data_IF_984858332796
#
_entry.id   IF_984858332796
#
_cell.length_a   1.000
_cell.length_b   1.000
_cell.length_c   1.000
_cell.angle_alpha   90.00
_cell.angle_beta   90.00
_cell.angle_gamma   90.00
#
_symmetry.space_group_name_H-M   'P 1'
#
loop_
_entity.id
_entity.type
_entity.pdbx_description
1 polymer ?
#
# COMPACT_ATOMS: atom_id res chain seq x y z
N UNK A 1 -8.51 -25.94 -9.28
CA UNK A 1 -8.89 -26.52 -7.90
C UNK A 1 -10.18 -25.65 -7.27
N UNK A 2 -10.71 -26.70 -6.70
CA UNK A 2 -12.26 -26.13 -6.33
C UNK A 2 -11.83 -25.72 -4.79
N UNK A 3 -11.97 -24.46 -4.41
CA UNK A 3 -12.31 -23.83 -3.16
C UNK A 3 -12.99 -24.52 -2.32
N UNK A 4 -12.35 -24.99 -1.31
CA UNK A 4 -13.05 -26.14 -0.08
C UNK A 4 -13.93 -25.14 0.77
N UNK A 5 -15.17 -24.88 0.31
CA UNK A 5 -15.82 -24.00 1.70
C UNK A 5 -15.47 -24.24 2.81
N UNK A 6 -15.13 -23.08 3.87
CA UNK A 6 -14.82 -22.89 4.93
C UNK A 6 -16.50 -22.74 5.74
N UNK A 7 -16.34 -24.38 6.36
CA UNK A 7 -17.57 -24.14 7.42
C UNK A 7 -17.73 -23.29 8.16
N UNK A 8 -19.11 -22.56 7.88
CA UNK A 8 -19.28 -21.25 9.31
C UNK A 8 -18.86 -21.60 10.61
N UNK A 9 -18.45 -20.80 10.94
CA UNK A 9 -17.83 -20.74 12.65
C UNK A 9 -19.08 -20.51 13.25
N UNK A 10 -20.30 -20.92 14.01
CA UNK A 10 -20.60 -20.27 15.67
C UNK A 10 -20.06 -20.17 16.83
N UNK A 11 -20.62 -19.38 17.77
CA UNK A 11 -20.64 -18.62 18.96
C UNK A 11 -20.87 -20.20 19.75
N UNK A 12 -21.08 -20.72 19.42
CA UNK A 12 -21.31 -22.40 19.79
C UNK A 12 -20.35 -23.19 19.61
N UNK A 13 -19.56 -23.27 18.24
CA UNK A 13 -18.24 -23.84 18.46
C UNK A 13 -16.76 -23.85 19.17
N UNK A 14 -17.37 -23.19 20.29
CA UNK A 14 -15.70 -22.60 20.66
C UNK A 14 -16.50 -22.61 22.48
N UNK A 15 -15.15 -22.42 23.34
CA UNK A 15 -15.43 -22.90 24.80
C UNK A 15 -15.47 -21.19 25.34
N UNK A 16 -16.30 -21.31 25.92
CA UNK A 16 -16.77 -20.07 27.05
C UNK A 16 -16.53 -19.87 28.58
N UNK A 17 -16.18 -21.21 28.68
CA UNK A 17 -16.37 -21.69 30.17
C UNK A 17 -15.95 -20.57 31.42
N UNK A 18 -14.22 -20.28 30.47
CA UNK A 18 -13.59 -19.10 31.04
C UNK A 18 -13.83 -18.06 30.70
N UNK A 19 -14.64 -17.88 29.86
CA UNK A 19 -15.34 -15.83 29.86
C UNK A 19 -16.28 -15.54 30.85
N UNK A 20 -15.86 -14.29 30.89
CA UNK A 20 -17.71 -13.31 31.54
C UNK A 20 -18.62 -12.97 30.57
N UNK A 21 -18.53 -13.66 29.37
CA UNK A 21 -19.67 -13.49 28.63
C UNK A 21 -20.36 -15.52 28.49
N UNK A 22 -20.13 -15.51 29.28
CA UNK A 22 -20.59 -16.80 29.77
C UNK A 22 -21.07 -18.39 28.89
N UNK A 23 -22.07 -19.05 28.84
CA UNK A 23 -22.81 -19.36 27.74
C UNK A 23 -23.34 -19.47 26.74
N UNK A 24 -22.94 -19.28 25.05
CA UNK A 24 -23.60 -18.61 24.07
C UNK A 24 -25.13 -19.13 24.04
N UNK A 25 -25.79 -19.92 24.45
CA UNK A 25 -27.46 -20.07 24.08
C UNK A 25 -27.68 -19.19 25.29
N UNK A 26 -26.99 -18.41 26.46
CA UNK A 26 -27.89 -17.53 27.21
C UNK A 26 -26.77 -16.01 26.88
N UNK A 27 -26.77 -16.02 25.78
CA UNK A 27 -26.27 -14.46 25.36
C UNK A 27 -27.54 -13.67 24.42
N UNK A 28 -28.04 -12.05 24.83
CA UNK A 28 -28.62 -11.75 24.39
C UNK A 28 -29.14 -11.45 22.71
N UNK A 29 -29.99 -11.48 22.23
CA UNK A 29 -29.67 -11.73 20.54
C UNK A 29 -28.94 -11.33 20.02
N UNK A 30 -28.61 -9.92 20.33
CA UNK A 30 -27.31 -8.72 19.30
C UNK A 30 -26.25 -9.69 19.80
N UNK A 31 -25.72 -10.39 20.67
CA UNK A 31 -24.54 -10.38 20.67
C UNK A 31 -24.29 -11.92 20.31
N UNK A 32 -25.25 -12.58 20.24
CA UNK A 32 -25.02 -13.99 19.32
C UNK A 32 -25.15 -13.37 17.76
N UNK A 33 -25.57 -12.94 17.14
CA UNK A 33 -25.70 -12.26 16.00
C UNK A 33 -24.48 -11.46 15.90
N UNK A 34 -24.15 -10.54 16.47
CA UNK A 34 -22.69 -9.82 16.74
C UNK A 34 -21.20 -10.74 16.77
N UNK A 35 -21.32 -12.04 17.66
CA UNK A 35 -20.47 -12.99 17.56
C UNK A 35 -20.67 -13.64 16.45
N UNK A 36 -21.11 -14.59 15.72
CA UNK A 36 -21.18 -15.01 14.66
C UNK A 36 -20.99 -14.03 13.42
N UNK A 37 -21.43 -12.60 13.10
CA UNK A 37 -20.90 -11.72 12.33
C UNK A 37 -19.10 -11.77 12.49
N UNK A 38 -18.64 -11.58 13.47
CA UNK A 38 -17.21 -11.30 14.00
C UNK A 38 -16.29 -12.92 13.57
N UNK A 39 -17.16 -13.60 13.85
CA UNK A 39 -16.23 -15.31 13.66
C UNK A 39 -16.06 -15.56 12.02
N UNK A 40 -17.16 -15.07 11.38
CA UNK A 40 -17.20 -15.26 9.73
C UNK A 40 -16.75 -14.45 8.50
N UNK A 41 -16.45 -13.15 9.43
CA UNK A 41 -16.02 -12.38 8.60
C UNK A 41 -14.44 -12.22 8.56
N UNK A 42 -14.28 -12.14 6.82
CA UNK A 42 -12.44 -12.46 6.75
C UNK A 42 -11.96 -11.17 7.10
N UNK A 43 -12.08 -10.24 7.52
CA UNK A 43 -11.54 -9.02 7.88
C UNK A 43 -11.22 -9.12 10.01
N UNK A 44 -10.33 -8.14 9.98
CA UNK A 44 -9.72 -8.39 11.42
C UNK A 44 -10.94 -7.48 12.33
N UNK A 45 -11.44 -8.34 12.93
CA UNK A 45 -12.90 -7.92 14.20
C UNK A 45 -12.84 -7.55 15.30
N UNK A 46 -12.98 -6.83 16.47
CA UNK A 46 -13.47 -7.10 17.40
C UNK A 46 -14.69 -6.55 17.77
N UNK A 47 -14.85 -7.57 19.33
CA UNK A 47 -16.31 -6.98 19.41
C UNK A 47 -16.22 -6.29 21.35
N UNK A 48 -16.51 -4.98 21.58
CA UNK A 48 -16.85 -4.49 22.80
C UNK A 48 -17.54 -5.25 23.38
N UNK A 49 -17.77 -5.92 24.91
CA UNK A 49 -19.57 -6.00 25.13
C UNK A 49 -19.86 -6.05 26.81
N UNK A 50 -20.59 -4.96 27.14
CA UNK A 50 -21.39 -4.71 28.38
C UNK A 50 -20.28 -3.90 29.27
N UNK A 51 -20.53 -3.33 30.17
CA UNK A 51 -20.09 -2.75 30.99
C UNK A 51 -18.56 -3.23 31.47
N UNK A 52 -18.46 -4.40 31.74
CA UNK A 52 -16.85 -5.09 32.16
C UNK A 52 -15.89 -4.74 31.22
N UNK A 53 -16.56 -4.54 29.74
CA UNK A 53 -15.37 -4.10 28.24
C UNK A 53 -14.79 -5.85 27.74
N UNK A 54 -15.81 -6.48 27.97
CA UNK A 54 -15.64 -8.03 27.72
C UNK A 54 -15.03 -7.63 26.39
N UNK A 55 -13.97 -8.13 25.38
CA UNK A 55 -13.68 -8.38 24.34
C UNK A 55 -13.54 -9.38 23.64
N UNK A 56 -14.12 -9.38 22.48
CA UNK A 56 -14.30 -10.52 21.38
C UNK A 56 -13.52 -10.26 20.31
N UNK A 57 -12.56 -11.15 19.72
CA UNK A 57 -11.97 -11.23 18.45
C UNK A 57 -12.12 -12.19 17.55
N UNK A 58 -11.66 -11.76 16.46
CA UNK A 58 -11.92 -13.12 15.27
C UNK A 58 -10.42 -13.46 14.84
N UNK A 59 -9.88 -14.49 14.26
CA UNK A 59 -8.70 -14.91 14.04
C UNK A 59 -7.92 -14.37 13.14
N UNK A 60 -8.88 -13.57 12.17
CA UNK A 60 -7.63 -12.04 10.86
C UNK A 60 -7.10 -11.40 12.13
N UNK A 61 -7.97 -10.70 12.61
CA UNK A 61 -7.50 -9.95 14.70
C UNK A 61 -6.21 -10.71 15.17
N UNK A 62 -6.39 -11.75 15.40
CA UNK A 62 -5.17 -12.09 16.12
C UNK A 62 -4.16 -12.74 15.70
N UNK A 63 -4.54 -12.99 13.95
CA UNK A 63 -2.56 -13.29 12.98
C UNK A 63 -2.60 -12.01 12.74
N UNK A 64 -2.95 -10.65 13.40
CA UNK A 64 -2.48 -9.38 13.08
C UNK A 64 -1.99 -9.13 14.56
N UNK A 65 -2.63 -9.19 15.49
CA UNK A 65 -1.96 -8.84 17.18
C UNK A 65 -0.93 -9.55 17.35
N UNK A 66 -0.42 -11.12 16.85
CA UNK A 66 0.45 -11.95 17.22
C UNK A 66 -0.03 -12.72 18.21
N UNK A 67 1.05 -13.37 18.82
CA UNK A 67 0.78 -14.41 19.62
C UNK A 67 0.27 -13.80 21.63
N UNK A 68 1.07 -13.12 21.46
CA UNK A 68 0.14 -12.21 22.66
C UNK A 68 -1.11 -12.08 22.99
N UNK A 69 -2.15 -12.11 21.89
CA UNK A 69 -3.37 -11.89 22.22
C UNK A 69 -4.28 -13.80 22.08
N UNK A 70 -2.90 -14.72 22.27
CA UNK A 70 -3.34 -16.08 22.34
C UNK A 70 -4.45 -16.62 21.10
N UNK A 71 -4.76 -17.44 21.22
CA UNK A 71 -5.86 -18.47 20.43
C UNK A 71 -6.77 -18.70 21.03
N UNK A 72 -8.03 -18.25 21.34
CA UNK A 72 -9.54 -18.47 21.57
C UNK A 72 -10.68 -17.08 22.05
N UNK A 73 -11.33 -18.20 21.96
CA UNK A 73 -12.81 -17.13 22.49
C UNK A 73 -12.52 -16.85 24.09
N UNK A 74 -13.27 -15.50 23.94
CA UNK A 74 -13.78 -15.02 25.23
C UNK A 74 -12.43 -15.29 26.22
N UNK A 75 -11.54 -15.27 27.00
CA UNK A 75 -10.88 -15.43 27.77
C UNK A 75 -10.47 -13.82 28.66
N UNK A 76 -11.02 -13.56 29.66
CA UNK A 76 -10.68 -12.07 30.38
C UNK A 76 -10.12 -11.20 29.61
N UNK A 77 -10.18 -9.77 29.44
CA UNK A 77 -9.73 -8.56 29.12
C UNK A 77 -8.20 -8.83 28.80
N UNK A 78 -7.35 -8.62 27.78
CA UNK A 78 -6.64 -8.91 27.69
C UNK A 78 -5.41 -7.96 28.32
N UNK A 79 -4.55 -8.59 28.72
CA UNK A 79 -3.59 -8.13 30.15
C UNK A 79 -3.37 -6.53 29.58
N UNK A 80 -3.09 -6.38 28.39
CA UNK A 80 -3.03 -5.45 27.85
C UNK A 80 -4.14 -4.79 26.90
N UNK A 81 -4.90 -3.34 26.89
CA UNK A 81 -5.91 -3.35 26.23
C UNK A 81 -5.24 -3.23 24.42
N UNK A 82 -6.44 -3.45 23.96
CA UNK A 82 -6.49 -3.88 22.41
C UNK A 82 -5.82 -2.16 21.37
N UNK A 83 -4.22 -2.67 20.97
CA UNK A 83 -4.05 -1.34 20.18
C UNK A 83 -5.37 -0.21 19.37
N UNK A 84 -6.32 -0.83 18.72
CA UNK A 84 -7.73 -0.45 18.41
C UNK A 84 -8.29 0.15 19.22
N UNK A 85 -8.39 -0.27 20.32
CA UNK A 85 -9.70 0.64 21.18
C UNK A 85 -8.46 1.46 22.29
N UNK A 86 -7.37 1.25 22.46
CA UNK A 86 -6.63 2.35 22.83
C UNK A 86 -6.43 3.36 22.27
N UNK A 87 -5.94 3.60 20.73
CA UNK A 87 -5.59 4.46 19.65
C UNK A 87 -6.92 5.17 19.52
N UNK A 88 -8.25 4.33 19.25
CA UNK A 88 -9.53 5.29 19.17
C UNK A 88 -10.88 4.99 20.18
N UNK A 89 -9.46 5.66 21.16
CA UNK A 89 -10.19 6.06 22.91
C UNK A 89 -11.61 6.59 22.67
N UNK A 90 -11.35 7.82 21.66
CA UNK A 90 -12.21 9.02 21.78
C UNK A 90 -14.05 8.52 20.65
N UNK A 91 -13.61 8.13 19.72
CA UNK A 91 -14.21 7.27 18.67
C UNK A 91 -14.97 6.11 19.47
N UNK A 92 -14.24 5.41 20.58
CA UNK A 92 -15.17 4.56 21.08
C UNK A 92 -16.31 4.97 22.09
N UNK A 93 -15.63 5.75 22.59
CA UNK A 93 -16.74 6.73 24.19
C UNK A 93 -17.70 7.41 23.05
N UNK A 94 -17.65 7.98 22.18
CA UNK A 94 -18.97 8.27 21.29
C UNK A 94 -19.52 7.20 20.51
N UNK A 95 -19.01 5.51 19.94
CA UNK A 95 -19.57 4.85 19.88
C UNK A 95 -20.78 4.61 20.97
N UNK A 96 -19.84 4.46 21.79
CA UNK A 96 -20.85 4.25 23.37
C UNK A 96 -22.42 4.98 23.64
N UNK A 97 -22.14 6.30 23.22
CA UNK A 97 -23.32 7.31 22.99
C UNK A 97 -24.25 7.01 22.11
N UNK A 98 -23.79 6.33 21.14
CA UNK A 98 -24.53 5.53 19.98
C UNK A 98 -24.57 6.03 18.83
N UNK A 99 -22.97 6.75 18.84
CA UNK A 99 -23.07 7.25 17.22
C UNK A 99 -21.86 6.54 16.70
N UNK A 100 -21.99 6.54 15.45
CA UNK A 100 -21.35 5.16 14.17
C UNK A 100 -20.29 6.54 13.86
N UNK A 101 -19.31 5.87 14.15
CA UNK A 101 -17.30 6.46 14.57
C UNK A 101 -16.82 5.71 13.62
N UNK A 102 -15.61 6.93 12.86
CA UNK A 102 -14.22 6.41 12.16
C UNK A 102 -13.27 7.16 12.41
N UNK A 103 -12.17 6.25 13.46
CA UNK A 103 -11.33 6.76 12.90
C UNK A 103 -10.13 6.52 12.32
N UNK A 104 -9.90 7.57 10.97
CA UNK A 104 -9.31 7.15 9.61
C UNK A 104 -7.51 7.50 10.12
N UNK A 105 -6.49 6.56 9.34
CA UNK A 105 -5.45 6.56 9.36
C UNK A 105 -4.80 6.35 10.79
N UNK A 106 -5.09 5.22 11.62
CA UNK A 106 -4.47 5.32 12.94
C UNK A 106 -3.49 4.22 13.21
N UNK A 107 -2.18 4.76 13.57
CA UNK A 107 -0.85 3.46 13.41
C UNK A 107 -1.06 3.12 14.50
N UNK A 108 -1.34 1.46 14.08
CA UNK A 108 -1.46 0.21 14.94
C UNK A 108 0.06 -0.28 15.40
N UNK A 109 0.62 -0.34 16.34
CA UNK A 109 1.70 -1.11 16.66
C UNK A 109 1.52 -2.76 17.41
N UNK A 110 1.73 -3.91 16.61
CA UNK A 110 1.35 -5.30 17.83
C UNK A 110 2.67 -5.76 18.14
N UNK A 111 2.82 -5.93 19.29
CA UNK A 111 4.02 -6.19 19.83
C UNK A 111 3.76 -8.44 19.69
N UNK A 112 4.65 -8.30 18.51
CA UNK A 112 4.62 -10.25 18.14
C UNK A 112 4.11 -10.15 16.61
N UNK A 113 3.24 -9.78 15.85
CA UNK A 113 2.92 -10.14 14.27
C UNK A 113 4.04 -9.96 13.15
N UNK A 114 4.14 -10.66 12.29
CA UNK A 114 5.32 -10.72 11.45
C UNK A 114 5.13 -9.57 10.45
N UNK A 115 4.11 -9.10 10.76
CA UNK A 115 4.13 -7.56 10.20
C UNK A 115 4.30 -6.35 11.18
N UNK A 116 5.01 -5.70 11.44
CA UNK A 116 5.58 -4.59 12.32
C UNK A 116 4.81 -3.49 12.67
N UNK A 117 3.08 -3.71 12.53
CA UNK A 117 2.47 -2.94 13.15
C UNK A 117 2.27 -1.89 11.54
N UNK A 118 1.32 -1.26 11.32
CA UNK A 118 0.81 -0.23 9.67
C UNK A 118 -0.45 0.48 10.32
N UNK A 119 -1.13 1.28 9.25
CA UNK A 119 -2.07 2.03 9.18
C UNK A 119 -3.66 1.55 8.91
N UNK A 120 -4.55 2.09 10.16
CA UNK A 120 -5.88 1.26 9.98
C UNK A 120 -7.01 2.50 9.86
N UNK A 121 -8.05 2.24 9.19
CA UNK A 121 -9.02 3.17 9.25
C UNK A 121 -9.84 2.17 10.39
N UNK A 122 -9.99 2.73 11.83
CA UNK A 122 -10.90 2.26 12.94
C UNK A 122 -12.50 2.52 12.63
N UNK A 123 -12.87 1.94 12.45
CA UNK A 123 -14.88 1.69 12.25
C UNK A 123 -15.60 1.12 13.81
N UNK A 124 -16.26 1.99 14.29
CA UNK A 124 -16.93 1.65 15.74
C UNK A 124 -18.27 2.08 15.06
N UNK A 125 -19.12 1.00 15.57
CA UNK A 125 -20.62 0.65 15.17
C UNK A 125 -20.83 0.24 16.45
N UNK A 126 -21.99 1.12 17.16
CA UNK A 126 -23.01 0.82 18.23
C UNK A 126 -23.30 -0.56 17.68
N UNK A 127 -23.72 -1.35 18.94
CA UNK A 127 -25.00 -2.39 19.05
C UNK A 127 -25.49 -2.42 20.19
N UNK A 128 -26.97 -2.11 19.40
CA UNK A 128 -28.42 -1.91 20.37
C UNK A 128 -28.53 -3.42 21.14
N UNK A 129 -28.95 -3.53 22.13
CA UNK A 129 -30.00 -4.20 22.58
C UNK A 129 -31.32 -3.96 22.41
N UNK A 130 -32.45 -5.12 22.87
CA UNK A 130 -33.51 -4.79 22.34
C UNK A 130 -35.08 -3.58 23.20
N UNK A 131 -33.57 -3.03 23.81
CA UNK A 131 -34.60 -1.71 24.72
C UNK A 131 -33.92 -0.77 23.98
N UNK A 132 -33.19 -0.67 22.83
CA UNK A 132 -32.54 0.28 21.98
C UNK A 132 -31.15 1.02 22.52
N UNK A 133 -30.81 0.87 23.97
CA UNK A 133 -29.57 1.12 24.45
C UNK A 133 -28.27 0.37 23.64
N UNK A 134 -27.23 1.12 24.16
CA UNK A 134 -25.96 0.65 23.41
C UNK A 134 -25.07 -0.27 24.30
N UNK A 135 -25.25 -1.99 23.79
CA UNK A 135 -25.20 -2.78 24.80
C UNK A 135 -23.41 -3.31 24.66
N UNK A 136 -22.99 -2.81 23.23
CA UNK A 136 -21.55 -3.44 22.74
C UNK A 136 -21.08 -2.58 21.68
N UNK A 137 -19.83 -2.53 21.50
CA UNK A 137 -18.96 -1.82 20.11
C UNK A 137 -18.39 -2.81 19.14
N UNK A 138 -18.83 -2.80 18.14
CA UNK A 138 -18.35 -3.77 16.75
C UNK A 138 -16.94 -2.56 16.88
N UNK A 139 -16.12 -3.31 16.39
CA UNK A 139 -14.85 -2.12 16.17
C UNK A 139 -13.73 -3.26 14.48
N UNK A 140 -14.19 -2.50 13.63
CA UNK A 140 -13.25 -2.97 12.44
C UNK A 140 -12.06 -2.28 12.22
N UNK A 141 -11.03 -2.84 11.72
CA UNK A 141 -10.55 -2.80 11.21
C UNK A 141 -9.98 -3.03 9.35
N UNK A 142 -10.40 -1.16 8.91
CA UNK A 142 -9.83 -2.17 7.48
C UNK A 142 -8.13 -1.16 7.26
N UNK A 143 -7.99 -2.03 6.74
CA UNK A 143 -6.43 -1.47 6.00
C UNK A 143 -6.51 0.24 5.86
N UNK A 144 -6.26 1.19 6.27
CA UNK A 144 -6.08 2.64 6.14
C UNK A 144 -6.35 2.42 4.34
N UNK A 145 -6.83 3.09 3.73
CA UNK A 145 -6.78 3.04 2.06
C UNK A 145 -5.59 4.07 2.41
N UNK A 146 -3.97 3.57 2.01
CA UNK A 146 -2.96 4.29 1.93
C UNK A 146 -3.44 5.93 0.87
N UNK A 147 -3.68 6.70 1.71
CA UNK A 147 -2.98 8.19 0.90
C UNK A 147 -1.69 7.56 1.12
N UNK A 148 -1.22 6.80 0.12
CA UNK A 148 -0.36 6.07 -0.77
C UNK A 148 0.88 6.80 0.54
N UNK A 149 1.02 5.34 0.72
CA UNK A 149 1.86 5.53 2.03
C UNK A 149 3.51 6.28 1.68
N UNK A 150 3.28 7.52 3.06
CA UNK A 150 4.19 8.51 2.58
C UNK A 150 5.67 7.63 3.72
N UNK A 151 5.74 6.32 3.36
CA UNK A 151 6.90 6.14 2.65
C UNK A 151 7.78 7.54 2.51
N UNK A 152 9.03 7.93 2.99
CA UNK A 152 9.73 9.07 2.50
C UNK A 152 10.44 8.46 0.93
N UNK A 153 10.09 8.68 0.28
CA UNK A 153 9.98 8.89 -1.30
C UNK A 153 9.17 9.71 -1.71
N UNK A 154 10.01 11.05 -1.79
CA UNK A 154 8.77 12.19 -1.86
C UNK A 154 7.62 11.81 -3.64
N UNK A 155 6.55 12.29 -3.27
CA UNK A 155 5.95 12.24 -4.41
C UNK A 155 6.67 13.52 -5.21
N UNK A 156 7.55 12.47 -5.80
CA UNK A 156 8.82 13.31 -7.08
C UNK A 156 7.24 14.02 -7.58
N UNK A 157 7.12 15.59 -7.79
CA UNK A 157 6.03 15.91 -8.66
C UNK A 157 6.73 15.77 -10.10
N UNK A 158 5.94 16.49 -11.01
CA UNK A 158 5.78 15.93 -12.39
C UNK A 158 7.66 15.66 -12.93
N UNK A 159 8.01 14.62 -13.41
CA UNK A 159 9.39 14.81 -13.37
C UNK A 159 9.65 15.16 -14.84
N UNK A 160 10.96 16.08 -15.15
CA UNK A 160 10.94 16.16 -16.38
C UNK A 160 11.89 15.79 -17.10
N UNK A 161 11.26 14.75 -18.21
CA UNK A 161 12.26 14.03 -19.05
C UNK A 161 12.20 14.27 -20.40
N UNK A 162 13.52 14.32 -20.35
CA UNK A 162 14.11 14.59 -21.83
C UNK A 162 13.96 13.47 -22.59
N UNK A 163 13.23 13.24 -24.09
CA UNK A 163 13.08 11.96 -24.88
C UNK A 163 13.89 12.15 -25.71
N UNK A 164 14.72 11.28 -26.00
CA UNK A 164 15.52 11.16 -27.70
C UNK A 164 14.81 10.22 -28.43
N UNK A 165 14.72 10.53 -29.74
CA UNK A 165 14.16 9.03 -30.51
C UNK A 165 14.47 9.59 -31.64
N UNK A 166 14.98 8.92 -32.27
CA UNK A 166 15.45 9.54 -34.27
C UNK A 166 13.68 9.26 -35.06
N UNK A 167 13.23 8.45 -34.43
CA UNK A 167 11.88 8.36 -35.14
C UNK A 167 10.58 9.18 -34.50
N UNK A 168 10.23 10.42 -35.67
CA UNK A 168 9.10 11.32 -34.67
C UNK A 168 8.11 10.43 -34.60
N UNK A 169 7.49 9.70 -35.17
CA UNK A 169 6.45 9.21 -34.77
C UNK A 169 6.31 8.50 -33.43
N UNK A 170 7.34 7.68 -32.92
CA UNK A 170 7.78 7.00 -32.07
C UNK A 170 8.34 8.19 -30.76
N UNK A 171 9.12 9.09 -30.93
CA UNK A 171 8.99 10.12 -30.05
C UNK A 171 7.87 10.75 -29.69
N UNK A 172 6.76 11.29 -30.54
CA UNK A 172 5.30 11.67 -30.48
C UNK A 172 4.80 10.73 -28.86
N UNK A 173 4.72 9.56 -29.54
CA UNK A 173 3.83 8.77 -29.09
C UNK A 173 4.80 8.43 -27.77
N UNK A 174 5.83 8.63 -27.29
CA UNK A 174 6.41 8.09 -25.64
C UNK A 174 6.30 9.19 -25.05
N UNK A 175 6.62 10.69 -25.70
CA UNK A 175 5.97 11.82 -25.04
C UNK A 175 4.48 12.03 -24.86
N UNK A 176 3.52 11.43 -25.64
CA UNK A 176 2.07 11.58 -24.92
C UNK A 176 1.80 10.46 -23.65
N UNK A 177 2.60 9.23 -23.62
CA UNK A 177 2.52 8.04 -22.93
C UNK A 177 3.02 8.94 -21.35
N UNK A 178 4.06 9.52 -21.48
CA UNK A 178 4.90 9.88 -20.11
C UNK A 178 3.74 11.35 -19.72
N UNK A 179 2.92 12.33 -21.01
CA UNK A 179 2.29 13.27 -20.32
C UNK A 179 1.01 12.78 -20.06
N UNK A 180 0.58 11.78 -20.20
CA UNK A 180 -0.55 10.96 -20.16
C UNK A 180 -0.23 10.56 -18.26
N UNK A 181 0.92 9.66 -18.53
CA UNK A 181 1.02 9.63 -16.13
C UNK A 181 1.30 10.91 -15.74
N UNK A 182 1.34 12.03 -16.50
CA UNK A 182 1.51 13.19 -15.34
C UNK A 182 2.66 13.37 -14.99
N UNK A 183 3.88 13.38 -16.36
CA UNK A 183 5.17 14.06 -16.31
C UNK A 183 5.14 15.04 -17.49
N UNK A 184 6.31 15.73 -17.15
CA UNK A 184 6.44 16.79 -18.63
C UNK A 184 7.19 15.96 -19.57
N UNK A 185 7.20 16.04 -20.59
CA UNK A 185 8.11 15.79 -21.54
C UNK A 185 8.52 16.57 -22.81
N UNK A 186 9.74 16.58 -22.71
CA UNK A 186 10.13 17.06 -24.26
C UNK A 186 11.05 16.48 -24.88
N UNK A 187 10.55 15.92 -26.27
CA UNK A 187 10.99 15.45 -26.81
C UNK A 187 12.30 16.12 -28.36
N UNK A 188 13.33 15.46 -28.47
CA UNK A 188 14.15 15.65 -29.42
C UNK A 188 14.51 14.81 -30.52
N UNK A 189 14.46 14.81 -31.56
CA UNK A 189 15.07 13.74 -32.49
C UNK A 189 16.89 13.50 -32.78
N UNK A 190 17.59 14.03 -32.20
CA UNK A 190 19.08 14.38 -32.63
C UNK A 190 19.82 14.85 -31.05
N UNK A 191 20.53 13.11 -30.84
CA UNK A 191 21.71 13.72 -29.48
C UNK A 191 22.03 14.98 -29.13
N UNK A 192 22.21 16.00 -30.46
CA UNK A 192 22.91 17.58 -29.99
C UNK A 192 22.12 18.21 -29.44
N UNK A 193 20.71 18.27 -29.88
CA UNK A 193 19.76 19.00 -29.71
C UNK A 193 19.47 18.67 -28.09
N UNK A 194 19.60 17.02 -27.55
CA UNK A 194 19.37 16.90 -26.29
C UNK A 194 20.54 17.84 -25.32
N UNK A 195 21.85 17.84 -25.94
CA UNK A 195 22.77 18.39 -25.27
C UNK A 195 22.51 19.80 -25.19
N UNK A 196 21.78 20.12 -25.76
CA UNK A 196 21.55 22.10 -25.98
C UNK A 196 20.45 21.99 -25.00
N UNK A 197 19.42 20.74 -24.74
CA UNK A 197 18.55 21.33 -23.93
C UNK A 197 19.12 21.09 -22.21
N UNK A 198 19.81 20.39 -22.31
CA UNK A 198 20.45 20.03 -20.79
C UNK A 198 21.38 20.67 -20.76
N UNK A 199 21.47 21.45 -21.57
CA UNK A 199 22.39 23.13 -21.42
C UNK A 199 21.59 24.37 -20.32
N UNK A 200 20.53 24.39 -21.09
CA UNK A 200 19.65 25.31 -21.23
C UNK A 200 18.46 25.18 -20.00
N UNK A 201 18.41 23.83 -19.23
CA UNK A 201 17.69 23.31 -18.54
C UNK A 201 18.03 22.21 -17.69
N UNK A 202 17.12 21.97 -16.53
CA UNK A 202 17.27 20.79 -15.81
C UNK A 202 16.31 19.41 -16.25
N UNK A 203 16.97 18.39 -16.30
CA UNK A 203 16.15 17.41 -16.46
C UNK A 203 16.37 16.54 -15.02
N UNK A 204 14.84 15.17 -15.02
CA UNK A 204 14.76 15.14 -13.90
C UNK A 204 15.53 12.74 -14.67
N UNK A 205 15.00 12.93 -16.07
CA UNK A 205 14.95 11.65 -16.70
C UNK A 205 15.77 12.14 -18.26
N UNK A 206 16.77 11.30 -18.73
CA UNK A 206 16.97 11.09 -19.83
C UNK A 206 15.88 9.98 -20.52
N UNK A 207 15.22 9.96 -21.13
CA UNK A 207 14.70 8.33 -21.83
C UNK A 207 15.54 8.54 -22.97
N UNK A 208 15.88 7.86 -23.80
CA UNK A 208 17.10 7.90 -25.12
C UNK A 208 16.78 6.39 -25.48
N UNK A 209 16.66 6.33 -26.74
CA UNK A 209 16.99 4.97 -27.76
C UNK A 209 18.26 5.05 -27.48
N UNK A 210 19.14 3.94 -27.62
CA UNK A 210 20.47 3.15 -27.22
C UNK A 210 20.92 3.72 -28.69
N UNK A 211 19.75 3.40 -30.03
CA UNK A 211 20.76 3.32 -31.53
C UNK A 211 20.43 4.91 -32.30
N UNK A 212 20.85 5.43 -31.81
CA UNK A 212 20.97 7.43 -32.25
C UNK A 212 21.74 7.20 -33.35
N UNK A 213 21.59 8.38 -34.31
CA UNK A 213 22.37 8.79 -35.62
C UNK A 213 23.63 9.71 -34.58
N UNK A 214 24.62 9.75 -35.43
CA UNK A 214 25.79 10.27 -35.14
C UNK A 214 26.37 9.80 -33.72
N UNK A 215 25.49 9.81 -32.57
CA UNK A 215 26.21 9.17 -31.56
C UNK A 215 25.31 8.69 -30.42
N UNK A 216 25.51 7.28 -29.76
CA UNK A 216 24.82 6.13 -29.21
C UNK A 216 24.22 7.15 -28.26
N UNK A 217 23.07 6.53 -27.83
CA UNK A 217 22.30 6.71 -26.06
C UNK A 217 23.04 7.07 -25.10
N UNK A 218 23.80 5.68 -25.31
CA UNK A 218 25.01 5.51 -24.23
C UNK A 218 26.13 6.54 -23.60
N UNK A 219 26.62 7.02 -24.75
CA UNK A 219 27.67 8.02 -24.89
C UNK A 219 26.70 9.15 -24.34
N UNK A 220 26.04 9.62 -25.34
CA UNK A 220 24.46 10.83 -24.65
C UNK A 220 24.99 10.52 -23.45
N UNK A 221 24.07 9.88 -22.77
CA UNK A 221 23.56 9.68 -21.25
C UNK A 221 25.12 9.55 -20.79
N UNK A 222 26.34 9.65 -21.07
CA UNK A 222 27.80 9.82 -20.10
C UNK A 222 27.93 11.25 -20.11
N UNK A 223 27.89 11.76 -21.39
CA UNK A 223 27.74 12.92 -21.53
C UNK A 223 26.58 14.06 -20.16
N UNK A 224 25.55 13.36 -20.36
CA UNK A 224 24.29 14.25 -19.66
C UNK A 224 24.86 14.05 -17.95
N UNK A 225 25.48 12.92 -17.44
CA UNK A 225 25.69 12.22 -16.27
C UNK A 225 26.70 13.13 -16.01
N UNK A 226 27.50 13.70 -16.62
CA UNK A 226 28.93 14.79 -15.97
C UNK A 226 28.53 15.95 -15.82
N UNK A 227 27.34 16.47 -16.31
CA UNK A 227 26.81 17.65 -16.21
C UNK A 227 25.66 17.49 -15.42
N UNK A 228 24.83 16.37 -14.78
CA UNK A 228 23.65 16.15 -13.88
C UNK A 228 23.72 14.70 -13.18
N UNK A 229 24.53 14.64 -12.12
CA UNK A 229 25.01 13.39 -11.91
C UNK A 229 23.77 12.52 -10.98
N UNK A 230 22.76 13.49 -10.40
CA UNK A 230 21.79 13.00 -9.90
C UNK A 230 20.45 12.48 -11.09
N UNK A 231 20.74 12.74 -12.66
CA UNK A 231 20.05 12.35 -13.30
C UNK A 231 19.11 11.09 -13.76
N UNK A 232 18.73 10.68 -13.99
CA UNK A 232 17.83 9.11 -14.22
C UNK A 232 18.02 8.61 -15.75
N UNK A 233 18.22 7.73 -16.23
CA UNK A 233 19.29 6.92 -17.27
C UNK A 233 17.94 6.05 -17.62
N UNK A 234 17.29 5.95 -18.78
CA UNK A 234 16.49 4.95 -19.41
C UNK A 234 16.71 4.67 -20.23
N UNK A 235 16.85 3.72 -21.01
CA UNK A 235 17.63 3.29 -22.21
C UNK A 235 16.20 2.42 -22.86
N UNK A 236 15.49 2.92 -24.27
CA UNK A 236 14.71 2.03 -25.08
C UNK A 236 15.88 1.29 -25.68
N UNK A 237 15.72 -0.14 -25.72
CA UNK A 237 16.68 -0.65 -26.45
C UNK A 237 16.31 -2.03 -27.34
N UNK A 238 16.28 -2.11 -28.59
CA UNK A 238 16.01 -3.32 -29.22
C UNK A 238 16.67 -4.70 -28.68
N UNK A 239 16.33 -5.84 -29.70
CA UNK A 239 17.22 -7.19 -29.07
C UNK A 239 18.37 -7.25 -29.84
N UNK A 240 18.66 -7.58 -29.05
CA UNK A 240 20.41 -7.65 -29.04
C UNK A 240 21.35 -6.37 -28.88
N UNK A 241 20.92 -5.60 -27.70
CA UNK A 241 22.12 -4.12 -27.41
C UNK A 241 23.35 -4.51 -26.47
N UNK A 242 24.36 -4.93 -27.51
CA UNK A 242 25.76 -5.57 -26.77
C UNK A 242 26.40 -4.19 -25.89
N UNK A 243 25.83 -2.86 -26.20
CA UNK A 243 26.20 -1.27 -25.82
C UNK A 243 25.54 -1.62 -24.54
N UNK A 244 24.88 -2.10 -23.82
CA UNK A 244 24.57 -2.04 -22.48
C UNK A 244 25.27 -2.54 -21.27
N UNK A 245 26.75 -3.37 -22.26
CA UNK A 245 26.98 -4.82 -21.04
C UNK A 245 28.28 -3.97 -20.69
N UNK A 246 28.72 -2.94 -21.07
CA UNK A 246 30.07 -2.21 -20.67
C UNK A 246 29.02 -0.91 -19.71
N UNK A 247 27.91 -0.67 -19.49
CA UNK A 247 27.31 0.79 -18.98
C UNK A 247 27.74 0.93 -17.41
N UNK A 248 29.05 1.47 -16.81
CA UNK A 248 28.89 1.59 -15.44
C UNK A 248 28.20 2.55 -14.79
N UNK A 249 27.29 3.62 -15.34
CA UNK A 249 26.30 3.99 -14.54
C UNK A 249 25.36 3.39 -14.32
N UNK A 250 24.13 3.70 -13.09
CA UNK A 250 23.08 3.16 -12.90
C UNK A 250 22.30 3.79 -14.07
N UNK A 251 21.53 2.68 -14.84
CA UNK A 251 20.04 2.62 -15.68
C UNK A 251 19.31 1.77 -15.46
N UNK A 252 18.11 2.21 -16.44
CA UNK A 252 16.90 1.23 -16.68
C UNK A 252 16.78 0.85 -18.17
N UNK A 253 16.68 -0.33 -18.14
CA UNK A 253 16.32 -0.41 -19.86
C UNK A 253 14.97 -1.05 -20.07
N UNK A 254 14.72 -0.55 -21.24
CA UNK A 254 12.80 -1.33 -21.53
C UNK A 254 13.46 -1.63 -23.12
N UNK A 255 12.86 -2.83 -23.43
CA UNK A 255 13.05 -3.37 -24.47
C UNK A 255 11.79 -2.95 -25.40
N UNK A 256 12.22 -2.48 -26.57
CA UNK A 256 11.40 -2.18 -27.68
C UNK A 256 10.44 -3.73 -28.46
N UNK A 257 9.49 -3.66 -28.61
CA UNK A 257 8.76 -2.79 -28.54
C UNK A 257 8.05 -2.75 -27.05
N UNK A 258 7.64 -1.93 -26.81
CA UNK A 258 7.07 -2.08 -25.07
C UNK A 258 5.66 -1.41 -24.93
N UNK A 259 4.85 -1.93 -24.28
CA UNK A 259 3.76 -1.41 -23.97
C UNK A 259 3.45 -0.19 -22.41
N UNK A 260 2.46 0.29 -22.36
CA UNK A 260 2.10 1.32 -21.55
C UNK A 260 2.59 1.07 -20.08
N UNK A 261 1.89 -0.51 -19.74
CA UNK A 261 2.31 -0.86 -18.23
C UNK A 261 3.69 -0.75 -17.97
N UNK A 262 4.67 -1.74 -19.05
CA UNK A 262 6.13 -1.31 -19.04
C UNK A 262 6.71 -0.27 -18.55
N UNK A 263 6.46 1.12 -19.71
CA UNK A 263 7.15 2.15 -19.34
C UNK A 263 6.19 2.63 -17.91
N UNK A 264 5.46 2.59 -17.22
CA UNK A 264 4.87 3.16 -15.98
C UNK A 264 5.58 2.25 -15.45
N UNK A 265 5.91 0.89 -15.07
CA UNK A 265 6.61 0.44 -14.38
C UNK A 265 7.98 1.18 -14.35
N UNK A 266 8.80 1.02 -15.50
CA UNK A 266 10.02 2.05 -15.59
C UNK A 266 9.90 3.07 -14.75
N UNK A 267 9.09 3.94 -15.05
CA UNK A 267 9.16 5.70 -14.31
C UNK A 267 9.28 5.07 -13.25
N UNK A 268 8.03 4.22 -12.59
CA UNK A 268 7.80 3.64 -10.90
C UNK A 268 9.28 3.13 -10.47
N UNK A 269 10.39 2.62 -11.18
CA UNK A 269 11.33 2.78 -10.60
C UNK A 269 11.99 3.92 -10.82
N UNK A 270 12.41 4.47 -11.26
CA UNK A 270 12.80 5.71 -11.47
C UNK A 270 12.33 6.93 -10.52
N UNK A 271 11.55 6.98 -10.40
CA UNK A 271 10.82 8.09 -9.14
C UNK A 271 11.54 7.71 -7.87
N UNK A 272 11.52 6.16 -7.66
CA UNK A 272 12.46 5.90 -6.63
C UNK A 272 13.56 5.38 -6.37
N UNK A 273 14.77 5.96 -5.48
CA UNK A 273 15.98 5.49 -6.09
C UNK A 273 16.79 3.99 -5.96
N UNK A 274 17.05 4.15 -7.46
CA UNK A 274 18.18 2.98 -7.60
C UNK A 274 19.22 2.36 -6.81
N UNK A 275 18.54 0.97 -6.29
CA UNK A 275 19.51 0.82 -5.52
C UNK A 275 20.92 0.50 -5.89
N UNK A 276 21.60 1.00 -5.18
CA UNK A 276 23.18 1.19 -5.31
C UNK A 276 23.79 -0.75 -5.13
N UNK A 277 23.98 -1.12 -6.39
CA UNK A 277 24.98 -2.63 -6.37
C UNK A 277 26.19 -1.80 -5.59
N UNK A 278 26.67 -2.62 -4.75
CA UNK A 278 27.51 -2.55 -3.60
C UNK A 278 28.30 -3.72 -4.25
#
# INVERSE_FOLDING_TARGET
MLHSGRSAHSSSSYDWSASRLGDPQRWPQALRIAGDFVFNTPLPLLLVWGRDMTVVFNETYAALAGPAYGRVPGGSVPPVMPPPLAVGGDELERAWRGESTCAPGRALAFAGGSHGGGSYDLHFTPLRDADGQVAGVLCALAPAASAPEATAAEAAGPLRILVVEDNVDSQYLVCEMLRAFGHEADGVGHPNDALTRLAAGTYDVLFTDVSLPGMSGVELARQALTRAPAMRVIFASGYGDTLLRHVEFPYLSLQKPYELDQLQQALDKVSHPLPVRT
#
